data_IF_554100366675
#
_entry.id   IF_554100366675
#
_cell.length_a   1.000
_cell.length_b   1.000
_cell.length_c   1.000
_cell.angle_alpha   90.00
_cell.angle_beta   90.00
_cell.angle_gamma   90.00
#
_symmetry.space_group_name_H-M   'P 1'
#
loop_
_entity.id
_entity.type
_entity.pdbx_description
1 polymer ?
#
# COMPACT_ATOMS: atom_id res chain seq x y z
N UNK A 1 20.92 18.17 -43.63
CA UNK A 1 19.25 17.65 -44.29
C UNK A 1 19.15 15.97 -43.32
N UNK A 2 20.03 15.46 -42.95
CA UNK A 2 20.19 14.25 -42.01
C UNK A 2 19.78 15.12 -40.62
N UNK A 3 20.54 16.24 -40.51
CA UNK A 3 20.52 16.78 -39.01
C UNK A 3 19.22 17.06 -38.95
N UNK A 4 18.10 18.00 -39.78
CA UNK A 4 16.97 18.52 -39.57
C UNK A 4 16.35 17.10 -39.59
N UNK A 5 15.94 16.07 -40.21
CA UNK A 5 15.42 15.08 -39.82
C UNK A 5 15.49 14.41 -38.47
N UNK A 6 16.84 14.16 -38.03
CA UNK A 6 17.13 14.10 -36.56
C UNK A 6 16.10 15.10 -35.47
N UNK A 7 16.52 16.14 -36.07
CA UNK A 7 15.85 17.36 -35.32
C UNK A 7 14.58 17.70 -35.24
N UNK A 8 13.40 16.95 -35.60
CA UNK A 8 12.34 16.80 -35.64
C UNK A 8 11.76 15.78 -34.89
N UNK A 9 12.42 14.88 -35.11
CA UNK A 9 12.27 13.45 -34.21
C UNK A 9 12.27 13.96 -32.59
N UNK A 10 13.99 14.43 -32.59
CA UNK A 10 14.55 14.87 -31.11
C UNK A 10 13.26 16.01 -30.73
N UNK A 11 12.48 16.83 -31.20
CA UNK A 11 12.15 17.88 -31.32
C UNK A 11 10.46 17.26 -30.32
N UNK A 12 9.82 16.55 -31.36
CA UNK A 12 8.53 15.59 -30.86
C UNK A 12 9.31 14.89 -29.62
N UNK A 13 10.33 14.30 -29.43
CA UNK A 13 10.43 13.41 -28.38
C UNK A 13 9.97 14.25 -27.26
N UNK A 14 11.50 15.46 -27.50
CA UNK A 14 11.26 16.58 -26.04
C UNK A 14 10.00 17.10 -25.80
N UNK A 15 9.23 17.24 -26.68
CA UNK A 15 7.55 17.74 -26.46
C UNK A 15 6.95 16.47 -25.48
N UNK A 16 6.66 15.66 -26.23
CA UNK A 16 6.15 14.52 -25.61
C UNK A 16 6.68 14.34 -24.02
N UNK A 17 7.74 14.12 -23.85
CA UNK A 17 8.20 14.10 -22.51
C UNK A 17 7.62 15.35 -21.48
N UNK A 18 7.81 16.55 -22.43
CA UNK A 18 7.86 18.11 -21.49
C UNK A 18 6.13 17.45 -21.10
N UNK A 19 5.10 17.33 -22.28
CA UNK A 19 3.90 16.77 -21.84
C UNK A 19 3.44 15.98 -20.59
N UNK A 20 4.34 14.87 -20.52
CA UNK A 20 4.45 14.39 -19.78
C UNK A 20 4.62 14.62 -18.42
N UNK A 21 5.62 15.64 -18.22
CA UNK A 21 6.04 16.02 -17.16
C UNK A 21 5.10 17.57 -17.02
N UNK A 22 4.48 17.81 -17.48
CA UNK A 22 3.36 18.86 -17.24
C UNK A 22 1.88 18.10 -16.56
N UNK A 23 1.79 17.10 -17.42
CA UNK A 23 0.62 16.47 -17.01
C UNK A 23 1.01 16.20 -15.63
N UNK A 24 2.14 15.62 -14.91
CA UNK A 24 2.47 14.74 -13.81
C UNK A 24 2.54 16.28 -12.60
N UNK A 25 2.77 17.31 -13.10
CA UNK A 25 3.06 18.06 -12.26
C UNK A 25 1.63 18.72 -11.85
N UNK A 26 0.78 18.92 -12.99
CA UNK A 26 -0.82 19.25 -13.24
C UNK A 26 -1.32 18.46 -12.03
N UNK A 27 -1.55 16.95 -12.82
CA UNK A 27 -1.99 16.41 -11.89
C UNK A 27 -1.31 15.69 -10.61
N UNK A 28 -2.16 15.65 -9.54
CA UNK A 28 -1.50 15.64 -7.91
C UNK A 28 -1.42 14.40 -8.53
N UNK A 29 -0.32 13.56 -7.76
CA UNK A 29 0.12 12.95 -7.63
C UNK A 29 -0.63 11.61 -6.77
N UNK A 30 -1.65 10.61 -7.23
CA UNK A 30 -2.30 9.87 -6.54
C UNK A 30 -2.12 9.85 -4.75
N UNK A 31 -3.57 9.60 -3.99
CA UNK A 31 -3.32 9.51 -2.68
C UNK A 31 -3.04 8.50 -2.12
N UNK A 32 -1.70 8.46 -1.47
CA UNK A 32 -1.27 7.20 -0.87
C UNK A 32 -2.38 6.82 0.16
N UNK A 33 -2.29 5.35 0.55
CA UNK A 33 -3.30 5.08 1.64
C UNK A 33 -3.22 4.03 2.77
N UNK A 34 -2.54 3.77 4.04
CA UNK A 34 -2.02 3.36 4.60
C UNK A 34 -3.04 2.57 5.63
N UNK A 35 -2.66 1.22 5.60
CA UNK A 35 -3.36 -0.14 6.17
C UNK A 35 -3.57 0.14 7.25
N UNK A 36 -4.33 0.11 8.39
CA UNK A 36 -4.42 0.23 9.82
C UNK A 36 -5.04 -1.08 10.44
N UNK A 37 -4.01 -2.21 10.93
CA UNK A 37 -4.23 -3.01 11.99
C UNK A 37 -4.59 -3.05 13.73
N UNK A 38 -6.20 -3.17 14.03
CA UNK A 38 -6.01 -3.02 15.58
C UNK A 38 -6.46 -4.58 15.97
N UNK A 39 -5.68 -4.07 17.40
CA UNK A 39 -5.86 -5.30 18.01
C UNK A 39 -7.52 -5.76 18.62
N UNK A 40 -7.13 -6.96 19.29
CA UNK A 40 -8.26 -7.18 19.57
C UNK A 40 -7.88 -8.61 20.44
N UNK A 41 -9.24 -9.33 21.61
CA UNK A 41 -9.07 -9.86 22.21
C UNK A 41 -9.29 -11.79 21.98
N UNK A 42 -9.46 -12.42 20.92
CA UNK A 42 -9.97 -13.17 19.92
C UNK A 42 -8.60 -13.72 18.90
N UNK A 43 -8.68 -13.07 18.17
CA UNK A 43 -7.20 -12.77 17.00
C UNK A 43 -5.82 -13.69 18.07
N UNK A 44 -5.48 -14.07 17.06
CA UNK A 44 -4.24 -14.97 17.92
C UNK A 44 -3.44 -14.24 16.78
N UNK A 45 -2.44 -14.36 18.10
CA UNK A 45 -0.78 -13.91 17.46
C UNK A 45 0.13 -14.35 16.25
N UNK A 46 -0.42 -15.27 16.47
CA UNK A 46 0.18 -16.32 15.35
C UNK A 46 -1.05 -16.14 14.18
N UNK A 47 -2.17 -16.36 13.84
CA UNK A 47 -2.90 -15.27 12.83
C UNK A 47 -2.47 -14.19 12.26
N UNK A 48 -2.18 -13.44 13.15
CA UNK A 48 -1.83 -11.61 13.16
C UNK A 48 -0.17 -12.17 12.07
N UNK A 49 0.42 -12.68 12.81
CA UNK A 49 2.05 -12.90 11.83
C UNK A 49 1.39 -13.49 10.26
N UNK A 50 1.06 -14.43 10.26
CA UNK A 50 0.22 -14.66 9.35
C UNK A 50 0.15 -14.21 8.08
N UNK A 51 -0.43 -13.55 8.63
CA UNK A 51 -1.39 -12.40 7.89
C UNK A 51 -0.53 -11.45 7.01
N UNK A 52 0.49 -10.76 8.03
CA UNK A 52 1.36 -10.00 7.83
C UNK A 52 2.51 -10.58 6.95
N UNK A 53 2.85 -12.06 6.96
CA UNK A 53 4.02 -12.39 6.12
C UNK A 53 2.62 -12.51 4.39
N UNK A 54 1.76 -13.44 4.63
CA UNK A 54 1.18 -13.76 3.53
C UNK A 54 0.39 -12.56 2.52
N UNK A 55 -0.63 -11.69 3.46
CA UNK A 55 -1.00 -10.77 2.57
C UNK A 55 0.07 -9.32 2.58
N UNK A 56 0.69 -9.12 3.31
CA UNK A 56 1.43 -7.87 3.52
C UNK A 56 2.93 -8.23 3.14
N UNK A 57 3.67 -9.10 2.88
CA UNK A 57 4.44 -9.40 2.45
C UNK A 57 5.81 -9.25 3.54
N UNK A 58 5.51 -9.35 4.34
CA UNK A 58 6.11 -8.59 5.68
C UNK A 58 7.41 -10.34 5.81
N UNK A 59 8.68 -9.63 6.21
CA UNK A 59 9.28 -10.72 6.74
C UNK A 59 9.04 -11.32 8.20
N UNK A 60 9.65 -12.54 8.20
CA UNK A 60 9.28 -12.60 9.83
C UNK A 60 9.54 -12.01 11.04
N UNK A 61 10.46 -11.78 11.06
CA UNK A 61 10.70 -10.13 11.99
C UNK A 61 10.09 -9.50 11.62
N UNK A 62 9.70 -8.82 10.56
CA UNK A 62 9.13 -7.62 10.86
C UNK A 62 7.42 -8.10 11.06
N UNK A 63 7.14 -9.04 10.56
CA UNK A 63 5.39 -9.36 11.17
C UNK A 63 5.39 -9.72 12.52
N UNK A 64 6.65 -9.96 13.43
CA UNK A 64 6.84 -10.51 14.59
C UNK A 64 6.44 -8.86 15.67
N UNK A 65 6.98 -8.13 14.72
CA UNK A 65 7.67 -6.33 15.51
C UNK A 65 6.32 -5.86 14.96
N UNK A 66 5.71 -5.89 14.21
CA UNK A 66 4.17 -5.34 14.15
C UNK A 66 3.21 -6.11 15.03
N UNK A 67 2.99 -7.19 14.87
CA UNK A 67 2.19 -8.11 16.16
C UNK A 67 2.71 -7.25 17.69
N UNK A 68 3.73 -7.31 17.98
CA UNK A 68 3.95 -7.03 19.48
C UNK A 68 3.41 -5.71 19.04
N UNK A 69 3.87 -4.82 18.31
CA UNK A 69 2.96 -3.26 18.37
C UNK A 69 1.92 -3.08 18.16
N UNK A 70 1.11 -4.04 17.94
CA UNK A 70 -0.82 -4.21 17.73
C UNK A 70 -0.51 -4.30 19.63
N UNK A 71 -0.14 -5.09 19.73
CA UNK A 71 -0.46 -5.79 20.90
C UNK A 71 0.06 -5.13 22.19
N UNK A 72 0.44 -4.34 21.85
CA UNK A 72 0.89 -2.71 23.01
C UNK A 72 0.10 -1.65 22.78
N UNK A 73 0.23 -1.26 21.77
CA UNK A 73 -0.22 0.06 21.28
C UNK A 73 -1.61 0.00 20.72
N UNK A 74 -2.18 -1.24 20.30
CA UNK A 74 -3.74 -1.51 20.29
C UNK A 74 -4.04 -1.01 18.41
N UNK A 75 -3.01 -0.57 17.50
CA UNK A 75 -3.04 -0.76 16.47
C UNK A 75 -1.81 -0.03 15.57
N UNK A 76 -1.51 -0.80 14.57
CA UNK A 76 -0.24 0.20 13.58
C UNK A 76 -0.68 0.14 12.74
N UNK A 77 0.43 0.73 11.89
CA UNK A 77 -0.05 0.84 10.16
C UNK A 77 0.92 -0.21 10.10
N UNK A 78 0.24 -0.64 8.95
CA UNK A 78 1.36 -2.26 8.46
C UNK A 78 1.27 -1.79 6.92
N UNK A 79 1.22 -0.74 6.46
CA UNK A 79 1.82 -0.36 4.98
C UNK A 79 1.34 0.70 4.64
N UNK A 80 1.94 0.90 3.39
CA UNK A 80 1.11 2.34 2.55
C UNK A 80 1.46 1.85 1.17
N UNK A 81 0.06 2.08 0.43
CA UNK A 81 -0.34 1.45 -0.97
C UNK A 81 -0.99 2.46 -1.69
N UNK A 82 -1.31 2.66 -2.57
CA UNK A 82 -2.51 3.12 -3.63
C UNK A 82 -3.54 2.44 -2.47
N UNK A 83 -4.48 3.07 -3.37
CA UNK A 83 -6.42 2.70 -2.77
C UNK A 83 -6.53 1.36 -3.41
N UNK A 84 -6.74 0.91 -4.13
CA UNK A 84 -6.82 -0.13 -4.68
C UNK A 84 -6.21 -1.31 -3.95
N UNK A 85 -5.10 -1.47 -3.89
CA UNK A 85 -3.86 -2.06 -3.07
C UNK A 85 -4.21 -2.22 -1.93
N UNK A 86 -4.71 -1.04 -0.78
CA UNK A 86 -5.28 -0.95 0.17
C UNK A 86 -6.16 -1.96 0.46
N UNK A 87 -7.19 -1.45 -0.15
CA UNK A 87 -8.83 -1.74 -0.11
C UNK A 87 -8.34 -3.44 -0.21
N UNK A 88 -7.78 -4.15 -1.59
CA UNK A 88 -7.50 -5.43 -1.52
C UNK A 88 -7.22 -5.97 -0.63
N UNK A 89 -6.23 -5.35 -0.20
CA UNK A 89 -5.25 -6.38 1.08
C UNK A 89 -5.53 -6.47 2.37
N UNK A 90 -6.25 -5.49 2.74
CA UNK A 90 -7.39 -5.49 4.15
C UNK A 90 -8.55 -6.02 3.73
N UNK A 91 -8.87 -6.31 2.06
CA UNK A 91 -10.08 -7.06 2.34
C UNK A 91 -9.41 -8.72 2.72
N UNK A 92 -8.76 -9.37 1.88
CA UNK A 92 -8.41 -10.40 1.77
C UNK A 92 -7.95 -10.83 3.21
N UNK A 93 -6.86 -10.00 3.99
CA UNK A 93 -6.89 -10.11 5.43
C UNK A 93 -7.98 -10.30 6.18
N UNK A 94 -9.16 -9.38 5.80
CA UNK A 94 -10.02 -9.46 6.77
C UNK A 94 -11.32 -10.91 6.66
N UNK A 95 -11.46 -10.89 5.12
CA UNK A 95 -11.57 -12.08 5.12
C UNK A 95 -11.02 -13.71 5.37
N UNK A 96 -10.20 -13.63 5.56
CA UNK A 96 -9.15 -14.98 6.05
C UNK A 96 -9.42 -14.88 7.04
N UNK A 97 -9.35 -14.38 8.63
CA UNK A 97 -9.90 -13.79 9.41
C UNK A 97 -11.37 -13.95 9.81
N UNK A 98 -12.21 -13.86 9.57
CA UNK A 98 -13.23 -14.05 9.69
C UNK A 98 -13.26 -15.88 9.35
N UNK A 99 -12.92 -16.52 8.25
CA UNK A 99 -13.05 -17.89 8.18
C UNK A 99 -12.64 -18.60 9.62
N UNK A 100 -11.75 -17.71 9.73
CA UNK A 100 -11.36 -18.57 10.76
C UNK A 100 -11.71 -18.29 12.42
N UNK A 101 -13.01 -17.11 12.30
CA UNK A 101 -13.82 -16.77 13.34
C UNK A 101 -13.32 -15.88 14.10
N UNK A 102 -12.39 -15.41 13.35
CA UNK A 102 -11.17 -14.06 14.18
C UNK A 102 -12.21 -12.69 13.72
N UNK A 103 -12.39 -11.84 14.78
CA UNK A 103 -12.92 -10.57 14.75
C UNK A 103 -11.72 -9.51 14.58
N UNK A 104 -10.61 -9.43 13.45
CA UNK A 104 -9.46 -8.99 13.57
C UNK A 104 -10.14 -7.77 12.74
N UNK A 105 -9.85 -6.55 12.86
CA UNK A 105 -9.79 -5.80 11.87
C UNK A 105 -9.24 -4.64 11.08
N UNK A 106 -9.51 -4.37 10.31
CA UNK A 106 -8.00 -3.64 9.41
C UNK A 106 -8.82 -2.41 8.70
N UNK A 107 -8.53 -1.56 8.70
CA UNK A 107 -8.81 -0.27 7.69
C UNK A 107 -7.94 0.57 7.01
N UNK A 108 -8.72 1.27 5.76
CA UNK A 108 -7.79 2.14 5.29
C UNK A 108 -7.91 3.42 4.99
N UNK A 109 -6.91 4.55 5.75
CA UNK A 109 -6.95 5.63 5.61
C UNK A 109 -6.03 6.42 4.54
N UNK A 110 -6.40 7.87 4.14
CA UNK A 110 -5.58 8.41 3.34
C UNK A 110 -4.15 8.50 4.37
N UNK A 111 -2.97 8.83 3.79
CA UNK A 111 -1.84 8.79 4.25
C UNK A 111 -1.67 10.38 5.15
N UNK A 112 -2.22 11.22 4.42
CA UNK A 112 -2.14 12.29 4.79
C UNK A 112 -3.18 12.97 5.47
N UNK A 113 -3.34 13.65 6.28
CA UNK A 113 -4.57 14.33 6.40
C UNK A 113 -5.13 15.27 5.86
#
# INVERSE_FOLDING_TARGET
MLGQLTNERDIMAKEQSQIRERQRSDLKEPRRYKVIIYNDDFTTMEFVVMILKQVFLKSEEEAEALMLKVHHSDKAVVGIYSYDIAVSKARKATNMAREQGFPLRLTVEPEEE
#
